data_IF_824879540193
#
_entry.id   IF_824879540193
#
_cell.length_a   1.000
_cell.length_b   1.000
_cell.length_c   1.000
_cell.angle_alpha   90.00
_cell.angle_beta   90.00
_cell.angle_gamma   90.00
#
_symmetry.space_group_name_H-M   'P 1'
#
loop_
_entity.id
_entity.type
_entity.pdbx_description
1 polymer ?
#
# COMPACT_ATOMS: atom_id res chain seq x y z
N UNK A 1 -7.64 -19.51 -3.74
CA UNK A 1 -8.02 -17.82 -4.40
C UNK A 1 -7.19 -17.14 -2.98
N UNK A 2 -6.31 -16.14 -3.54
CA UNK A 2 -5.86 -15.65 -1.93
C UNK A 2 -6.58 -14.62 -1.67
N UNK A 3 -6.73 -14.21 -0.59
CA UNK A 3 -7.32 -12.39 0.04
C UNK A 3 -6.10 -12.25 0.22
N UNK A 4 -6.00 -11.09 -0.54
CA UNK A 4 -5.00 -10.32 -0.58
C UNK A 4 -5.33 -8.70 0.33
N UNK A 5 -3.70 -8.11 0.79
CA UNK A 5 -4.28 -7.18 2.16
C UNK A 5 -3.07 -6.13 1.47
N UNK A 6 -3.25 -4.60 1.67
CA UNK A 6 -2.85 -3.84 1.38
C UNK A 6 -2.61 -3.01 2.69
N UNK A 7 -1.46 -2.52 2.93
CA UNK A 7 -1.08 -1.52 4.12
C UNK A 7 -0.89 -0.20 3.20
N UNK A 8 -1.22 0.80 3.72
CA UNK A 8 -0.78 2.39 2.93
C UNK A 8 0.27 3.05 3.90
N UNK A 9 0.71 3.37 4.31
CA UNK A 9 2.36 3.80 4.73
C UNK A 9 2.39 5.35 4.03
N UNK A 10 1.76 6.53 4.90
CA UNK A 10 1.90 7.96 3.90
C UNK A 10 1.61 8.65 5.29
N UNK A 11 2.90 10.04 4.74
CA UNK A 11 2.29 11.25 5.57
C UNK A 11 1.27 12.18 4.82
N UNK A 12 0.58 11.70 3.73
CA UNK A 12 -0.68 12.21 3.32
C UNK A 12 -1.80 12.39 4.00
N UNK A 13 -2.42 13.63 3.99
CA UNK A 13 -3.73 13.58 4.25
C UNK A 13 -4.98 12.31 4.37
N UNK A 14 -5.58 11.97 5.40
CA UNK A 14 -6.37 10.98 5.19
C UNK A 14 -7.24 11.15 4.26
N UNK A 15 -8.10 12.14 4.01
CA UNK A 15 -8.82 12.64 2.70
C UNK A 15 -8.45 11.92 1.46
N UNK A 16 -6.84 12.04 1.12
CA UNK A 16 -6.14 11.94 0.47
C UNK A 16 -5.77 9.96 -0.17
N UNK A 17 -5.69 9.66 1.16
CA UNK A 17 -5.65 8.19 1.07
C UNK A 17 -6.89 7.61 1.39
N UNK A 18 -7.84 8.20 1.67
CA UNK A 18 -9.15 7.84 1.43
C UNK A 18 -9.40 7.49 0.29
N UNK A 19 -8.90 8.31 -0.68
CA UNK A 19 -9.44 8.20 -2.49
C UNK A 19 -8.47 7.25 -2.82
N UNK A 20 -6.98 7.20 -2.30
CA UNK A 20 -6.39 6.26 -2.96
C UNK A 20 -7.07 4.71 -2.81
N UNK A 21 -8.11 4.31 -1.22
CA UNK A 21 -8.50 3.45 -1.00
C UNK A 21 -9.56 3.10 -2.15
N UNK A 22 -10.40 4.25 -2.18
CA UNK A 22 -11.51 4.05 -2.82
C UNK A 22 -11.35 3.39 -4.39
N UNK A 23 -9.88 4.08 -5.10
CA UNK A 23 -9.71 3.73 -6.26
C UNK A 23 -9.25 2.34 -6.11
N UNK A 24 -8.19 1.68 -5.38
CA UNK A 24 -8.29 0.52 -5.44
C UNK A 24 -9.10 -0.37 -5.10
N UNK A 25 -10.26 0.03 -4.49
CA UNK A 25 -11.37 -0.97 -4.52
C UNK A 25 -11.99 -1.08 -5.94
N UNK A 26 -11.82 0.17 -6.48
CA UNK A 26 -12.96 -0.35 -7.56
C UNK A 26 -12.27 -0.98 -8.62
N UNK A 27 -10.89 -0.30 -8.69
CA UNK A 27 -10.24 -1.29 -9.73
C UNK A 27 -9.21 -2.82 -9.86
N UNK A 28 -9.70 -3.12 -8.33
CA UNK A 28 -9.56 -4.57 -7.72
C UNK A 28 -10.59 -5.05 -6.96
N UNK A 29 -11.83 -5.29 -7.07
CA UNK A 29 -12.53 -5.88 -6.18
C UNK A 29 -12.44 -7.22 -5.21
N UNK A 30 -11.32 -7.51 -5.65
CA UNK A 30 -11.34 -8.67 -5.15
C UNK A 30 -10.05 -8.73 -3.78
N UNK A 31 -9.80 -7.44 -3.57
CA UNK A 31 -8.61 -7.72 -2.08
C UNK A 31 -9.51 -7.52 -1.35
N UNK A 32 -9.07 -8.14 -0.13
CA UNK A 32 -9.46 -8.81 0.87
C UNK A 32 -9.39 -7.52 2.48
N UNK A 33 -8.60 -6.50 2.48
CA UNK A 33 -8.65 -5.37 2.93
C UNK A 33 -7.73 -4.58 2.45
N UNK A 34 -7.55 -3.03 2.74
CA UNK A 34 -7.00 -2.25 2.89
C UNK A 34 -7.08 -1.40 3.78
N UNK A 35 -5.90 -1.15 4.48
CA UNK A 35 -5.52 -0.21 5.85
C UNK A 35 -4.14 0.55 5.43
N UNK A 36 -4.82 1.92 6.22
CA UNK A 36 -4.06 2.87 6.18
C UNK A 36 -2.79 3.44 7.85
N UNK A 37 -1.99 2.91 7.77
CA UNK A 37 -1.04 2.62 9.05
C UNK A 37 -1.25 4.01 9.61
N UNK A 38 -1.74 3.71 10.92
CA UNK A 38 -1.73 5.17 11.58
C UNK A 38 -1.12 5.41 12.72
N UNK A 39 -0.10 4.50 12.91
CA UNK A 39 1.17 5.08 14.09
C UNK A 39 2.15 5.99 13.28
N UNK A 40 2.99 6.25 14.31
CA UNK A 40 3.84 6.95 14.05
C UNK A 40 5.19 6.98 12.70
N UNK A 41 4.91 7.72 11.75
CA UNK A 41 5.24 7.40 10.66
C UNK A 41 6.85 7.62 10.78
N UNK A 42 7.53 8.04 11.87
CA UNK A 42 8.62 8.48 11.95
C UNK A 42 9.61 7.38 12.81
N UNK A 43 8.65 6.47 13.25
CA UNK A 43 9.20 4.97 14.36
C UNK A 43 8.05 3.92 13.36
N UNK A 44 8.39 3.73 12.36
CA UNK A 44 7.80 2.34 11.65
C UNK A 44 7.91 1.32 12.52
N UNK A 45 6.69 0.50 12.23
CA UNK A 45 6.47 -0.76 12.82
C UNK A 45 6.84 -1.95 11.70
N UNK A 46 7.78 -2.33 11.56
CA UNK A 46 8.03 -3.14 10.16
C UNK A 46 7.53 -4.52 10.31
N UNK A 47 7.37 -4.63 12.07
CA UNK A 47 6.74 -5.98 12.02
C UNK A 47 5.19 -6.17 11.50
N UNK A 48 4.71 -5.16 11.97
CA UNK A 48 3.25 -4.62 11.43
C UNK A 48 2.65 -4.72 10.26
N UNK A 49 3.76 -4.12 9.46
CA UNK A 49 3.34 -3.59 8.07
C UNK A 49 3.94 -4.76 6.82
N UNK A 50 4.78 -5.67 7.37
CA UNK A 50 5.33 -6.92 6.86
C UNK A 50 4.41 -7.58 7.09
N UNK A 51 3.11 -8.17 7.73
CA UNK A 51 1.74 -8.44 7.83
C UNK A 51 0.94 -8.68 6.50
N UNK A 52 1.11 -7.48 5.99
CA UNK A 52 0.72 -7.37 4.68
C UNK A 52 0.85 -7.99 3.59
N UNK A 53 0.07 -8.15 2.50
CA UNK A 53 0.70 -8.92 1.13
C UNK A 53 1.69 -7.78 0.19
N UNK A 54 1.15 -6.21 0.59
CA UNK A 54 1.59 -5.62 -0.35
C UNK A 54 2.03 -4.20 0.72
N UNK A 55 2.83 -3.35 0.82
CA UNK A 55 2.77 -2.00 0.95
C UNK A 55 2.90 -1.25 0.36
N UNK A 56 1.90 -0.17 0.14
CA UNK A 56 1.92 1.39 -0.62
C UNK A 56 2.58 2.50 0.47
N UNK A 57 3.32 2.62 -0.48
CA UNK A 57 4.11 4.47 0.67
C UNK A 57 5.17 5.57 0.33
N UNK A 58 4.67 6.31 0.71
CA UNK A 58 5.39 7.30 0.00
C UNK A 58 6.43 7.78 0.84
N UNK A 59 6.59 7.02 1.62
CA UNK A 59 8.04 7.17 2.59
C UNK A 59 8.96 6.40 2.18
N UNK A 60 10.48 7.17 2.65
CA UNK A 60 11.30 6.12 2.68
C UNK A 60 11.39 5.77 3.82
N UNK A 61 11.14 4.04 3.72
CA UNK A 61 11.02 2.79 4.42
C UNK A 61 12.73 2.11 4.47
N UNK A 62 13.10 1.74 5.71
CA UNK A 62 14.15 0.89 5.22
C UNK A 62 14.13 -0.37 4.99
N UNK A 63 14.62 -0.58 3.24
CA UNK A 63 14.51 -1.65 2.50
C UNK A 63 14.75 -2.96 2.98
N UNK A 64 16.16 -2.62 4.18
CA UNK A 64 16.37 -4.46 4.80
C UNK A 64 15.70 -4.78 5.59
N UNK A 65 14.59 -3.88 6.09
CA UNK A 65 13.31 -4.52 7.17
C UNK A 65 12.20 -5.07 6.50
N UNK A 66 11.93 -4.86 4.72
CA UNK A 66 10.83 -5.08 4.39
C UNK A 66 11.10 -6.44 3.58
N UNK A 67 10.03 -7.25 3.69
CA UNK A 67 10.11 -8.64 3.87
C UNK A 67 8.58 -8.86 2.86
N UNK A 68 7.88 -7.98 2.45
CA UNK A 68 6.62 -8.69 1.50
C UNK A 68 7.32 -7.24 0.37
N UNK A 69 5.90 -7.40 -0.14
CA UNK A 69 6.22 -6.50 -1.56
C UNK A 69 5.97 -5.14 -1.14
N UNK A 70 6.40 -3.98 -1.95
CA UNK A 70 6.58 -2.64 -1.52
C UNK A 70 6.42 -1.74 -2.86
N UNK A 71 5.33 -0.62 -3.02
CA UNK A 71 5.18 0.29 -3.89
C UNK A 71 4.77 1.29 -3.92
N UNK A 72 6.04 2.02 -4.02
CA UNK A 72 5.84 3.55 -4.18
C UNK A 72 4.65 4.19 -4.81
N UNK A 73 3.74 5.20 -3.70
CA UNK A 73 2.77 5.74 -4.48
C UNK A 73 3.27 7.33 -4.64
N UNK A 74 2.66 7.92 -5.49
CA UNK A 74 2.58 9.69 -5.65
C UNK A 74 1.00 10.44 -5.31
N UNK A 75 0.97 11.45 -5.14
CA UNK A 75 -0.21 12.32 -4.50
C UNK A 75 -0.98 11.52 -5.44
N UNK A 76 -1.22 11.34 -6.78
CA UNK A 76 -2.07 11.45 -8.04
C UNK A 76 -1.30 10.34 -9.05
N UNK A 77 -2.49 8.85 -8.72
CA UNK A 77 -1.12 7.94 -9.59
C UNK A 77 -1.82 7.67 -11.04
N UNK A 78 -0.40 7.17 -11.40
CA UNK A 78 -0.18 7.09 -13.29
C UNK A 78 -0.37 6.08 -13.35
N UNK A 79 -0.56 5.55 -14.79
CA UNK A 79 -0.73 4.22 -15.48
C UNK A 79 0.82 3.20 -15.10
N UNK A 80 1.42 3.65 -14.80
CA UNK A 80 2.52 2.78 -14.60
C UNK A 80 2.52 2.48 -13.28
N UNK A 81 2.10 2.58 -12.58
CA UNK A 81 1.71 3.00 -10.94
C UNK A 81 0.48 1.47 -11.21
N UNK A 82 -0.49 2.15 -11.85
CA UNK A 82 -1.51 0.73 -11.90
C UNK A 82 -1.07 -0.54 -12.78
N UNK A 83 -0.04 -0.49 -13.55
CA UNK A 83 0.16 -1.57 -14.53
C UNK A 83 1.31 -2.27 -13.08
N UNK A 84 2.01 -1.77 -12.47
CA UNK A 84 2.69 -2.38 -11.80
C UNK A 84 2.49 -3.07 -10.44
N UNK A 85 1.37 -2.89 -10.15
CA UNK A 85 0.15 -2.83 -9.11
C UNK A 85 -0.28 -4.25 -9.25
N UNK A 86 -1.08 -4.16 -10.87
CA UNK A 86 -1.70 -5.42 -11.54
C UNK A 86 -0.94 -6.28 -11.53
N UNK A 87 0.71 -6.70 -11.60
CA UNK A 87 1.76 -7.83 -11.66
C UNK A 87 1.69 -8.01 -10.31
N UNK A 88 2.19 -7.07 -9.31
CA UNK A 88 2.37 -7.72 -7.86
C UNK A 88 0.95 -8.29 -7.62
N UNK A 89 -0.48 -7.83 -8.10
CA UNK A 89 -1.57 -8.66 -7.02
C UNK A 89 -1.98 -9.45 -7.59
N UNK A 90 -1.55 -10.13 -8.91
CA UNK A 90 -1.77 -11.40 -10.07
C UNK A 90 -0.76 -12.05 -10.16
N UNK A 91 0.48 -11.74 -9.67
CA UNK A 91 1.56 -12.63 -10.12
C UNK A 91 1.57 -14.31 -9.41
#
# INVERSE_FOLDING_TARGET
KKHLSIVIVSYQEERILSFYKQLLLKKFPSLYKIDMYQENIFSVDYVKINQYDLILTDIELNQTKISTNMLKISKIPTSAFWSNLKELLYA
#
